data_IF_841242861188
#
_entry.id   IF_841242861188
#
_cell.length_a   1.000
_cell.length_b   1.000
_cell.length_c   1.000
_cell.angle_alpha   90.00
_cell.angle_beta   90.00
_cell.angle_gamma   90.00
#
_symmetry.space_group_name_H-M   'P 1'
#
loop_
_entity.id
_entity.type
_entity.pdbx_description
1 polymer ?
#
# COMPACT_ATOMS: atom_id res chain seq x y z
N UNK A 1 54.95 -38.11 30.08
CA UNK A 1 55.34 -36.81 30.90
C UNK A 1 54.14 -35.79 29.77
N UNK A 2 53.96 -35.97 28.68
CA UNK A 2 53.51 -34.60 28.32
C UNK A 2 52.05 -34.76 28.00
N UNK A 3 51.32 -34.26 28.62
CA UNK A 3 49.91 -34.40 28.55
C UNK A 3 49.61 -32.96 29.02
N UNK A 4 50.09 -32.33 28.92
CA UNK A 4 49.97 -30.77 28.88
C UNK A 4 49.70 -29.91 27.81
N UNK A 5 50.23 -30.55 26.44
CA UNK A 5 50.20 -29.94 25.61
C UNK A 5 48.61 -30.35 24.89
N UNK A 6 47.69 -31.23 24.83
CA UNK A 6 46.51 -30.91 24.17
C UNK A 6 45.74 -30.43 24.72
N UNK A 7 45.78 -29.29 25.16
CA UNK A 7 44.60 -28.18 26.20
C UNK A 7 44.26 -26.73 25.35
N UNK A 8 45.56 -27.17 24.79
CA UNK A 8 45.70 -25.57 24.06
C UNK A 8 45.29 -24.95 22.65
N UNK A 9 44.40 -25.82 22.00
CA UNK A 9 43.73 -25.83 20.93
C UNK A 9 42.39 -26.06 20.03
N UNK A 10 41.78 -26.14 21.16
CA UNK A 10 40.04 -25.83 21.13
C UNK A 10 39.40 -24.44 21.71
N UNK A 11 40.25 -24.24 22.08
CA UNK A 11 39.49 -22.16 22.54
C UNK A 11 39.57 -21.47 21.24
N UNK A 12 40.27 -22.20 19.97
CA UNK A 12 40.56 -20.66 19.29
C UNK A 12 39.75 -20.90 17.88
N UNK A 13 38.59 -21.76 18.40
CA UNK A 13 37.72 -21.76 16.74
C UNK A 13 36.23 -21.05 17.18
N UNK A 14 36.08 -20.44 18.32
CA UNK A 14 34.80 -19.61 19.05
C UNK A 14 34.39 -18.36 18.43
N UNK A 15 35.47 -17.69 18.15
CA UNK A 15 35.76 -16.05 18.01
C UNK A 15 35.46 -15.47 16.82
N UNK A 16 34.95 -16.66 15.60
CA UNK A 16 35.10 -16.30 14.64
C UNK A 16 33.45 -15.91 13.51
N UNK A 17 32.55 -16.12 14.24
CA UNK A 17 31.31 -16.36 14.01
C UNK A 17 30.36 -15.10 14.11
N UNK A 18 30.46 -14.14 15.00
CA UNK A 18 29.55 -13.34 15.12
C UNK A 18 29.54 -11.91 14.24
N UNK A 19 30.57 -11.35 13.42
CA UNK A 19 31.02 -10.34 12.86
C UNK A 19 30.03 -10.74 11.31
N UNK A 20 29.47 -11.27 10.88
CA UNK A 20 28.07 -11.39 10.18
C UNK A 20 26.62 -10.83 9.73
N UNK A 21 26.19 -10.41 11.30
CA UNK A 21 25.02 -10.11 10.92
C UNK A 21 24.84 -8.25 10.79
N UNK A 22 25.40 -8.20 9.44
CA UNK A 22 24.71 -6.58 9.37
C UNK A 22 23.57 -6.61 8.68
N UNK A 23 22.96 -6.25 9.33
CA UNK A 23 21.26 -5.78 8.97
C UNK A 23 21.22 -5.29 7.94
N UNK A 24 21.04 -5.72 6.62
CA UNK A 24 20.94 -4.90 5.34
C UNK A 24 19.43 -4.53 5.79
N UNK A 25 19.69 -3.01 5.44
CA UNK A 25 18.30 -2.36 5.20
C UNK A 25 17.56 -2.84 4.40
N UNK A 26 16.46 -2.85 4.42
CA UNK A 26 15.42 -3.58 3.55
C UNK A 26 14.74 -2.49 2.68
N UNK A 27 15.18 -2.26 1.21
CA UNK A 27 15.09 -1.24 -0.09
C UNK A 27 13.77 -2.35 -0.67
N UNK A 28 13.75 -3.61 -0.56
CA UNK A 28 13.09 -4.44 -1.31
C UNK A 28 11.19 -4.53 -0.60
N UNK A 29 10.83 -4.62 0.38
CA UNK A 29 9.85 -4.61 1.39
C UNK A 29 8.58 -3.77 0.36
N UNK A 30 9.08 -2.72 0.20
CA UNK A 30 8.40 -1.24 -0.22
C UNK A 30 7.61 -1.39 -1.28
N UNK A 31 8.15 -2.26 -2.47
CA UNK A 31 7.92 -2.26 -3.76
C UNK A 31 7.10 -3.68 -3.53
N UNK A 32 7.36 -4.57 -3.22
CA UNK A 32 6.33 -5.78 -2.82
C UNK A 32 4.69 -5.88 -2.09
N UNK A 33 5.16 -4.87 -0.85
CA UNK A 33 4.02 -4.35 -0.16
C UNK A 33 2.85 -3.70 -1.08
N UNK A 34 3.60 -2.71 -2.31
CA UNK A 34 2.23 -2.02 -3.13
C UNK A 34 1.91 -3.19 -4.02
N UNK A 35 2.37 -3.87 -4.28
CA UNK A 35 1.63 -5.04 -5.18
C UNK A 35 0.93 -5.80 -4.45
N UNK A 36 1.41 -5.98 -3.01
CA UNK A 36 0.70 -7.36 -2.79
C UNK A 36 -0.62 -6.28 -2.39
N UNK A 37 -0.63 -5.02 -1.60
CA UNK A 37 -1.88 -4.32 -1.44
C UNK A 37 -3.01 -4.31 -2.45
N UNK A 38 -2.38 -4.08 -3.34
CA UNK A 38 -2.98 -3.52 -4.81
C UNK A 38 -3.76 -4.57 -5.17
N UNK A 39 -3.00 -6.02 -5.42
CA UNK A 39 -3.39 -7.33 -5.73
C UNK A 39 -5.13 -8.10 -5.46
N UNK A 40 -5.28 -7.85 -4.19
CA UNK A 40 -6.76 -8.33 -4.32
C UNK A 40 -7.77 -7.63 -5.05
N UNK A 41 -7.59 -6.12 -4.59
CA UNK A 41 -8.51 -4.77 -5.62
C UNK A 41 -8.46 -5.40 -7.12
N UNK A 42 -7.63 -5.74 -7.52
CA UNK A 42 -7.28 -6.55 -9.05
C UNK A 42 -8.30 -7.21 -9.13
N UNK A 43 -8.76 -8.43 -9.09
CA UNK A 43 -9.62 -9.41 -8.94
C UNK A 43 -11.49 -8.59 -8.68
N UNK A 44 -10.94 -7.68 -7.86
CA UNK A 44 -12.68 -7.54 -7.49
C UNK A 44 -12.99 -6.76 -8.65
N UNK A 45 -14.13 -7.10 -9.49
CA UNK A 45 -14.92 -6.28 -10.43
C UNK A 45 -16.41 -5.59 -10.18
N UNK A 46 -16.28 -4.40 -9.96
CA UNK A 46 -17.45 -3.76 -9.40
C UNK A 46 -18.52 -2.97 -10.70
N UNK A 47 -19.48 -4.27 -10.92
CA UNK A 47 -20.15 -4.02 -11.82
C UNK A 47 -20.99 -3.02 -12.97
N UNK A 48 -20.92 -1.76 -11.54
CA UNK A 48 -21.67 -0.46 -12.49
C UNK A 48 -20.92 0.49 -10.82
N UNK A 49 -20.70 1.75 -11.50
CA UNK A 49 -20.34 3.03 -10.24
C UNK A 49 -20.88 4.15 -11.21
N UNK A 50 -21.56 4.87 -10.41
CA UNK A 50 -22.27 5.55 -10.70
C UNK A 50 -22.16 7.22 -9.73
N UNK A 51 -21.52 7.78 -10.00
CA UNK A 51 -20.88 8.64 -8.62
C UNK A 51 -21.18 9.95 -9.30
N UNK A 52 -21.72 11.29 -8.40
CA UNK A 52 -22.45 12.41 -9.44
C UNK A 52 -22.09 13.27 -8.15
N UNK A 53 -21.31 14.39 -8.68
CA UNK A 53 -20.60 15.52 -7.72
C UNK A 53 -20.31 14.82 -6.27
N UNK A 54 -20.08 14.36 -5.99
CA UNK A 54 -19.12 12.96 -5.02
C UNK A 54 -18.14 14.23 -4.23
N UNK A 55 -17.71 14.23 -3.08
CA UNK A 55 -16.37 14.49 -2.42
C UNK A 55 -15.65 13.10 -2.43
N UNK A 56 -14.17 13.36 -1.97
CA UNK A 56 -13.32 12.15 -2.54
C UNK A 56 -13.76 11.35 -1.37
N UNK A 57 -13.78 12.03 -0.15
CA UNK A 57 -14.38 10.60 1.25
C UNK A 57 -15.62 10.37 0.90
N UNK A 58 -16.96 10.96 -0.20
CA UNK A 58 -17.56 10.52 -0.06
C UNK A 58 -17.76 8.97 -1.22
N UNK A 59 -16.89 9.51 -2.02
CA UNK A 59 -16.53 8.24 -3.17
C UNK A 59 -15.90 7.08 -2.88
N UNK A 60 -14.68 7.83 -1.88
CA UNK A 60 -14.19 5.88 -1.57
C UNK A 60 -15.06 5.40 0.10
N UNK A 61 -15.97 6.31 0.30
CA UNK A 61 -16.83 5.36 1.23
C UNK A 61 -17.99 4.53 0.57
N UNK A 62 -18.37 5.12 -0.61
CA UNK A 62 -18.89 4.40 -1.35
C UNK A 62 -18.17 3.26 -1.96
N UNK A 63 -17.13 3.30 -2.29
CA UNK A 63 -16.01 2.06 -2.89
C UNK A 63 -15.83 1.32 -2.20
N UNK A 64 -15.53 1.70 -0.96
CA UNK A 64 -15.33 0.80 0.46
C UNK A 64 -16.75 0.07 0.50
N UNK A 65 -17.52 0.01 0.76
CA UNK A 65 -18.96 -0.52 0.66
C UNK A 65 -18.92 -2.06 -0.57
N UNK A 66 -18.92 -1.34 -1.70
CA UNK A 66 -18.74 -2.02 -2.83
C UNK A 66 -17.72 -2.76 -2.83
N UNK A 67 -16.30 -2.75 -2.51
CA UNK A 67 -15.52 -3.69 -2.27
C UNK A 67 -15.48 -4.65 -1.80
N UNK A 68 -16.63 -4.44 -0.50
CA UNK A 68 -16.68 -5.56 0.57
C UNK A 68 -17.74 -6.27 -0.26
N UNK A 69 -19.02 -5.94 -0.81
CA UNK A 69 -20.50 -6.45 -1.28
C UNK A 69 -19.77 -7.36 -2.38
N UNK A 70 -18.77 -7.14 -3.11
CA UNK A 70 -18.18 -7.74 -4.60
C UNK A 70 -16.98 -8.54 -4.28
N UNK A 71 -16.74 -8.38 -2.75
CA UNK A 71 -15.86 -9.49 -2.33
C UNK A 71 -15.96 -10.35 -1.39
N UNK A 72 -17.36 -10.80 -1.04
CA UNK A 72 -17.60 -11.53 -0.18
C UNK A 72 -17.73 -11.11 1.42
N UNK A 73 -17.38 -10.19 1.53
CA UNK A 73 -17.03 -9.06 2.54
C UNK A 73 -15.13 -9.39 3.17
N UNK A 74 -14.85 -10.38 2.17
CA UNK A 74 -13.09 -11.35 2.50
C UNK A 74 -12.68 -9.92 2.35
N UNK A 75 -12.57 -8.51 2.09
CA UNK A 75 -11.66 -7.17 1.59
C UNK A 75 -12.59 -6.11 1.55
N UNK A 76 -11.93 -5.48 3.22
CA UNK A 76 -12.45 -4.22 3.42
C UNK A 76 -11.13 -3.11 3.49
N UNK A 77 -11.16 -2.58 2.78
CA UNK A 77 -10.05 -1.41 2.18
C UNK A 77 -9.80 -0.63 3.28
N UNK A 78 -8.61 -0.39 3.97
CA UNK A 78 -8.66 1.50 5.19
C UNK A 78 -8.13 1.74 4.01
N UNK A 79 -9.20 3.19 3.53
CA UNK A 79 -8.51 3.86 3.03
C UNK A 79 -8.25 5.52 4.01
N UNK A 80 -6.61 6.19 3.74
CA UNK A 80 -6.42 7.39 4.41
C UNK A 80 -6.73 8.79 3.33
N UNK A 81 -7.19 9.55 3.43
CA UNK A 81 -7.16 11.01 2.80
C UNK A 81 -6.18 11.71 3.30
N UNK A 82 -4.83 11.79 2.76
CA UNK A 82 -3.75 13.00 3.26
C UNK A 82 -3.42 13.87 2.80
N UNK A 83 -4.02 15.25 2.91
CA UNK A 83 -4.66 16.23 2.08
C UNK A 83 -4.31 17.40 3.36
N UNK A 84 -3.16 17.77 4.06
CA UNK A 84 -2.89 18.98 4.68
C UNK A 84 -2.93 20.52 4.10
N UNK A 85 -3.35 20.77 3.24
CA UNK A 85 -3.84 21.94 2.08
C UNK A 85 -4.81 22.05 1.90
N UNK A 86 -6.08 21.05 2.53
CA UNK A 86 -7.23 21.07 1.74
C UNK A 86 -7.54 21.20 0.54
N UNK A 87 -6.44 20.94 -0.56
CA UNK A 87 -6.80 20.96 -2.23
C UNK A 87 -7.78 19.94 -2.49
N UNK A 88 -8.09 18.66 -1.69
CA UNK A 88 -8.64 18.10 -2.24
C UNK A 88 -10.68 18.49 -1.70
N UNK A 89 -10.98 19.28 -1.49
CA UNK A 89 -11.94 20.12 -0.67
C UNK A 89 -13.03 20.77 -1.88
N UNK A 90 -12.08 21.51 -3.19
CA UNK A 90 -12.48 22.04 -4.17
C UNK A 90 -12.55 20.81 -5.37
N UNK A 91 -12.46 19.36 -5.53
CA UNK A 91 -13.03 19.02 -6.36
C UNK A 91 -14.33 18.07 -5.85
N UNK A 92 -14.53 18.05 -7.24
CA UNK A 92 -15.73 16.93 -7.04
C UNK A 92 -15.94 15.61 -8.33
N UNK A 93 -16.14 14.23 -7.70
CA UNK A 93 -15.95 13.46 -8.48
C UNK A 93 -17.32 12.98 -9.16
N UNK A 94 -17.11 13.06 -10.48
CA UNK A 94 -18.70 12.57 -11.37
C UNK A 94 -17.87 11.16 -12.12
N UNK A 95 -18.37 9.99 -12.03
CA UNK A 95 -17.95 9.01 -12.80
C UNK A 95 -19.06 7.62 -13.20
N UNK A 96 -19.14 7.64 -14.40
CA UNK A 96 -20.06 6.26 -14.48
C UNK A 96 -19.07 5.45 -15.29
N UNK A 97 -19.09 4.30 -14.57
CA UNK A 97 -18.49 3.13 -15.21
C UNK A 97 -19.04 2.22 -14.79
N UNK A 98 -18.57 1.20 -16.15
CA UNK A 98 -19.19 -0.52 -15.65
C UNK A 98 -17.91 -1.67 -15.41
N UNK A 99 -18.33 -2.86 -14.88
CA UNK A 99 -17.29 -3.74 -14.97
C UNK A 99 -15.80 -3.69 -15.26
N UNK A 100 -15.20 -2.46 -14.03
CA UNK A 100 -14.21 -2.67 -13.63
C UNK A 100 -13.24 -2.92 -12.62
N UNK A 101 -12.44 -3.38 -12.07
CA UNK A 101 -11.69 -3.54 -11.83
C UNK A 101 -11.75 -2.49 -10.80
N UNK A 102 -11.49 -3.10 -9.63
CA UNK A 102 -11.62 -1.81 -8.24
C UNK A 102 -10.09 -1.54 -8.26
N UNK A 103 -9.15 -1.56 -8.21
CA UNK A 103 -8.17 -0.61 -8.38
C UNK A 103 -7.58 -0.21 -9.48
N UNK A 104 -8.55 -0.23 -10.31
CA UNK A 104 -8.73 0.82 -11.77
C UNK A 104 -9.98 2.08 -11.29
N UNK A 105 -10.83 1.93 -10.57
CA UNK A 105 -12.02 2.46 -10.53
C UNK A 105 -11.18 3.41 -9.33
N UNK A 106 -10.11 2.92 -8.79
CA UNK A 106 -9.90 3.58 -7.48
C UNK A 106 -8.74 4.72 -7.85
N UNK A 107 -8.26 4.48 -9.09
CA UNK A 107 -7.20 5.33 -9.97
C UNK A 107 -8.18 6.20 -10.91
N UNK A 108 -9.35 5.89 -11.22
CA UNK A 108 -9.87 7.03 -11.91
C UNK A 108 -10.65 8.15 -10.22
N UNK A 109 -10.91 7.70 -9.84
CA UNK A 109 -11.39 8.73 -8.43
C UNK A 109 -10.42 9.26 -7.93
N UNK A 110 -8.91 8.90 -8.06
CA UNK A 110 -7.82 10.00 -7.63
C UNK A 110 -7.54 10.76 -8.05
N UNK A 111 -7.73 10.24 -9.97
CA UNK A 111 -7.03 11.44 -10.79
C UNK A 111 -7.58 12.56 -10.84
N UNK A 112 -9.19 12.12 -10.38
CA UNK A 112 -10.19 13.10 -10.56
C UNK A 112 -10.07 14.63 -9.38
N UNK A 113 -9.55 13.84 -8.62
CA UNK A 113 -8.79 15.18 -7.73
C UNK A 113 -7.68 15.69 -7.59
N UNK A 114 -6.65 15.24 -8.72
CA UNK A 114 -5.63 15.15 -8.97
C UNK A 114 -4.72 14.37 -7.93
N UNK A 115 -5.19 13.41 -7.16
CA UNK A 115 -4.42 12.63 -6.41
C UNK A 115 -3.82 11.44 -6.53
N UNK A 116 -2.74 10.94 -6.17
CA UNK A 116 -2.02 9.94 -6.18
C UNK A 116 -2.31 8.64 -5.16
N UNK A 117 -2.27 7.53 -5.39
CA UNK A 117 -2.77 6.02 -4.81
C UNK A 117 -1.08 6.03 -4.59
N UNK A 118 -1.46 5.32 -3.08
CA UNK A 118 -0.41 4.51 -2.54
C UNK A 118 -0.78 4.07 -1.93
N UNK A 119 -0.18 2.31 -1.81
CA UNK A 119 -0.13 1.46 -1.31
C UNK A 119 0.36 0.88 -0.34
N UNK A 120 0.04 0.97 0.84
CA UNK A 120 0.69 0.22 2.01
C UNK A 120 -0.02 -1.18 2.06
N UNK A 121 0.84 -2.03 3.41
CA UNK A 121 0.41 -3.27 4.07
C UNK A 121 -0.29 -3.25 4.74
N UNK A 122 -0.94 -2.17 5.08
CA UNK A 122 -2.38 -2.30 5.85
C UNK A 122 -3.72 -1.07 5.28
N UNK A 123 -3.30 0.10 4.97
CA UNK A 123 -3.78 0.96 4.83
C UNK A 123 -3.72 1.46 2.92
N UNK A 124 -4.60 2.28 2.21
CA UNK A 124 -4.32 3.02 0.66
C UNK A 124 -4.51 4.67 1.01
N UNK A 125 -3.21 5.30 0.68
CA UNK A 125 -3.19 6.29 0.94
C UNK A 125 -3.51 7.27 -0.42
N UNK A 126 -4.43 8.29 0.19
CA UNK A 126 -4.43 8.99 -1.30
C UNK A 126 -4.36 10.63 -0.93
N UNK A 127 -3.17 11.19 -1.64
CA UNK A 127 -2.32 12.38 -1.09
C UNK A 127 -2.55 13.17 -2.53
N UNK A 128 -2.47 14.09 -2.76
CA UNK A 128 -2.16 15.72 -3.89
C UNK A 128 -1.47 14.96 -4.44
N UNK A 129 -1.20 15.07 -5.86
CA UNK A 129 0.23 15.12 -6.44
C UNK A 129 0.89 16.08 -6.01
N UNK A 130 2.17 16.22 -5.85
CA UNK A 130 2.96 17.42 -6.03
C UNK A 130 2.96 18.16 -7.62
N UNK A 131 2.29 19.67 -7.58
CA UNK A 131 2.75 20.26 -8.73
C UNK A 131 4.09 20.58 -8.85
N UNK A 132 5.07 20.11 -9.65
CA UNK A 132 6.27 20.81 -9.53
C UNK A 132 6.39 22.29 -9.31
N UNK A 133 6.99 22.78 -8.59
CA UNK A 133 7.20 24.06 -8.37
C UNK A 133 7.47 25.24 -9.49
N UNK A 134 7.10 25.76 -9.55
CA UNK A 134 7.83 26.98 -10.67
C UNK A 134 8.56 27.35 -10.14
#
# INVERSE_FOLDING_TARGET
>A
MNRQILNFLVASAITLFISQFTAHAEPARTQYDHIRAASPLKKIIIPKVDFEQLTLGEALQTLTVQIQQFSDEKISPNFIIQDLDGQFENYRITLQLSNMPANKLLQYVADQVRGGVHYHQHVIVIKPLRTPAK
#
